data_IF_256339387486
#
_entry.id   IF_256339387486
#
_cell.length_a   1.000
_cell.length_b   1.000
_cell.length_c   1.000
_cell.angle_alpha   90.00
_cell.angle_beta   90.00
_cell.angle_gamma   90.00
#
_symmetry.space_group_name_H-M   'P 1'
#
loop_
_entity.id
_entity.type
_entity.pdbx_description
1 polymer ?
#
# COMPACT_ATOMS: atom_id res chain seq x y z
N UNK A 1 -27.64 6.34 13.41
CA UNK A 1 -27.55 5.19 12.93
C UNK A 1 -26.94 3.75 13.58
N UNK A 2 -27.01 2.81 14.18
CA UNK A 2 -26.08 2.14 14.48
C UNK A 2 -25.09 1.72 13.21
N UNK A 3 -23.57 1.56 13.60
CA UNK A 3 -22.96 1.53 12.23
C UNK A 3 -22.80 -0.12 12.63
N UNK A 4 -23.27 -0.73 10.96
CA UNK A 4 -23.19 -2.21 11.46
C UNK A 4 -21.72 -2.54 10.95
N UNK A 5 -21.46 -3.68 11.60
CA UNK A 5 -19.80 -3.70 12.31
C UNK A 5 -19.51 -4.05 10.46
N UNK A 6 -18.43 -4.10 10.05
CA UNK A 6 -17.51 -4.36 8.68
C UNK A 6 -16.98 -5.61 8.93
N UNK A 7 -17.26 -6.83 7.89
CA UNK A 7 -16.28 -7.57 7.71
C UNK A 7 -15.39 -7.63 6.53
N UNK A 8 -14.36 -8.28 7.25
CA UNK A 8 -12.96 -7.84 6.73
C UNK A 8 -12.49 -9.84 6.71
N UNK A 9 -12.58 -10.52 5.32
CA UNK A 9 -12.31 -11.85 5.14
C UNK A 9 -10.94 -11.33 5.06
N UNK A 10 -9.87 -12.30 6.02
CA UNK A 10 -8.55 -12.26 6.16
C UNK A 10 -7.90 -14.12 6.36
N UNK A 11 -6.74 -13.80 6.56
CA UNK A 11 -6.20 -15.18 6.45
C UNK A 11 -5.67 -15.49 7.76
N UNK A 12 -6.41 -16.40 8.40
CA UNK A 12 -5.70 -16.96 9.95
C UNK A 12 -4.89 -16.25 10.45
N UNK A 13 -3.80 -16.74 9.48
CA UNK A 13 -1.98 -16.12 9.89
C UNK A 13 -2.30 -14.64 9.94
N UNK A 14 -2.54 -13.67 9.10
CA UNK A 14 -2.84 -12.37 9.50
C UNK A 14 -3.35 -12.08 10.17
N UNK A 15 -4.84 -12.58 10.23
CA UNK A 15 -5.22 -12.10 11.78
C UNK A 15 -4.73 -12.45 13.23
N UNK A 16 -4.21 -13.22 13.03
CA UNK A 16 -3.35 -14.05 14.41
C UNK A 16 -2.06 -12.72 14.97
N UNK A 17 -1.49 -12.66 13.62
CA UNK A 17 -0.54 -11.25 13.81
C UNK A 17 -0.84 -10.58 14.13
N UNK A 18 -1.90 -9.58 14.00
CA UNK A 18 -2.82 -8.54 13.90
C UNK A 18 -3.18 -8.59 15.61
N UNK A 19 -3.63 -9.79 15.94
CA UNK A 19 -4.32 -9.90 17.30
C UNK A 19 -3.04 -9.53 17.94
N UNK A 20 -1.87 -10.23 18.10
CA UNK A 20 -0.66 -10.06 18.66
C UNK A 20 -0.26 -8.54 18.90
N UNK A 21 0.11 -7.98 17.57
CA UNK A 21 0.54 -6.53 17.59
C UNK A 21 -0.54 -5.69 18.27
N UNK A 22 -1.99 -5.63 18.12
CA UNK A 22 -2.82 -4.89 19.07
C UNK A 22 -3.26 -5.27 20.48
N UNK A 23 -2.52 -6.24 20.97
CA UNK A 23 -2.27 -6.45 22.33
C UNK A 23 -1.00 -5.79 22.73
N UNK A 24 -0.29 -5.91 21.79
CA UNK A 24 1.12 -5.32 22.05
C UNK A 24 1.26 -3.60 22.19
N UNK A 25 0.21 -3.12 21.77
CA UNK A 25 0.23 -1.96 21.78
C UNK A 25 -1.19 -1.03 22.79
N UNK A 26 -1.99 -2.32 23.21
CA UNK A 26 -2.86 -1.86 24.34
C UNK A 26 -4.09 -1.64 23.34
N UNK A 27 -4.59 -2.04 21.90
CA UNK A 27 -5.47 -1.31 21.66
C UNK A 27 -6.39 -2.76 21.11
N UNK A 28 -7.78 -2.52 20.59
CA UNK A 28 -8.53 -3.19 19.80
C UNK A 28 -7.67 -3.99 18.37
N UNK A 29 -8.18 -4.65 17.31
CA UNK A 29 -7.83 -4.96 16.44
C UNK A 29 -8.68 -3.95 15.22
N UNK A 30 -9.57 -3.42 15.63
CA UNK A 30 -10.19 -2.67 15.00
C UNK A 30 -9.98 -1.28 14.80
N UNK A 31 -9.10 -0.48 16.14
CA UNK A 31 -8.34 0.69 16.49
C UNK A 31 -7.21 0.29 15.37
N UNK A 32 -6.65 -0.86 15.77
CA UNK A 32 -4.99 -1.20 14.76
C UNK A 32 -5.29 -1.06 13.46
N UNK A 33 -6.53 -1.61 12.92
CA UNK A 33 -6.87 -1.51 11.09
C UNK A 33 -6.65 -0.05 11.05
N UNK A 34 -7.66 0.78 11.75
CA UNK A 34 -7.88 2.37 11.22
C UNK A 34 -7.00 2.74 11.01
N UNK A 35 -5.98 2.52 12.50
CA UNK A 35 -5.01 3.34 12.34
C UNK A 35 -3.62 2.78 11.21
N UNK A 36 -3.78 1.56 10.76
CA UNK A 36 -2.89 1.58 9.22
C UNK A 36 -3.54 1.94 8.49
N UNK A 37 -4.68 2.18 7.92
CA UNK A 37 -5.80 2.59 7.00
C UNK A 37 -5.38 4.45 7.21
N UNK A 38 -5.57 5.03 8.07
CA UNK A 38 -5.10 6.01 8.01
C UNK A 38 -3.84 6.72 7.77
N UNK A 39 -2.67 5.97 8.37
CA UNK A 39 -1.40 6.13 8.31
C UNK A 39 -1.14 5.72 6.89
N UNK A 40 -2.01 4.63 5.92
CA UNK A 40 -1.64 4.83 4.63
C UNK A 40 -2.24 5.93 4.05
N UNK A 41 -3.83 6.31 3.98
CA UNK A 41 -4.25 7.64 3.22
C UNK A 41 -3.36 9.04 3.86
N UNK A 42 -2.85 8.93 4.72
CA UNK A 42 -1.84 10.34 4.85
C UNK A 42 -0.45 10.06 3.67
N UNK A 43 -0.03 8.83 3.53
CA UNK A 43 1.24 8.73 2.90
C UNK A 43 0.72 8.59 1.67
N UNK A 44 -0.78 8.55 0.90
CA UNK A 44 -1.03 8.51 -0.24
C UNK A 44 -1.27 10.09 -0.31
N UNK A 45 -1.39 10.76 0.56
CA UNK A 45 -1.84 12.26 0.11
C UNK A 45 -0.59 13.39 0.06
N UNK A 46 0.22 12.71 0.87
CA UNK A 46 1.53 13.16 0.86
C UNK A 46 2.30 12.80 -0.45
N UNK A 47 2.14 11.74 -0.93
CA UNK A 47 2.78 11.65 -2.37
C UNK A 47 2.11 12.30 -3.27
N UNK A 48 0.58 12.55 -3.23
CA UNK A 48 -0.01 13.09 -4.02
C UNK A 48 0.35 14.61 -3.97
N UNK A 49 0.60 14.99 -3.06
CA UNK A 49 1.22 16.50 -2.80
C UNK A 49 2.71 16.79 -3.64
N UNK A 50 3.58 15.54 -3.63
CA UNK A 50 4.83 15.79 -4.26
C UNK A 50 4.46 16.33 -5.53
N UNK A 51 3.39 15.18 -5.79
CA UNK A 51 3.43 15.32 -7.44
C UNK A 51 2.73 16.63 -7.83
N UNK A 52 1.85 17.34 -6.76
CA UNK A 52 1.01 18.78 -7.42
C UNK A 52 2.29 20.11 -7.58
N UNK A 53 3.50 19.43 -6.71
CA UNK A 53 4.80 20.24 -6.14
C UNK A 53 5.53 20.27 -7.32
N UNK A 54 5.76 19.45 -7.82
CA UNK A 54 6.14 18.84 -9.09
C UNK A 54 5.75 19.07 -10.88
N UNK A 55 6.17 20.10 -11.18
CA UNK A 55 5.84 20.84 -12.58
C UNK A 55 6.58 19.70 -13.15
N UNK A 56 7.24 19.10 -13.46
CA UNK A 56 8.03 17.78 -14.40
C UNK A 56 6.69 16.51 -13.99
N UNK A 57 5.80 16.28 -13.90
CA UNK A 57 5.12 15.50 -13.82
C UNK A 57 3.25 16.45 -14.28
N UNK A 58 3.06 15.96 -15.52
CA UNK A 58 1.30 16.23 -15.68
C UNK A 58 0.62 14.99 -15.84
N UNK A 59 -0.74 14.94 -14.00
CA UNK A 59 -1.14 14.12 -14.44
C UNK A 59 -2.79 14.12 -15.13
N UNK A 60 -2.76 15.13 -15.40
CA UNK A 60 -4.03 16.10 -15.85
C UNK A 60 -4.33 14.83 -17.45
N UNK A 61 -5.41 14.26 -17.42
CA UNK A 61 -5.66 13.63 -18.52
C UNK A 61 -5.63 11.76 -17.97
N UNK A 62 -4.66 11.59 -16.75
CA UNK A 62 -4.61 10.10 -16.73
C UNK A 62 -5.88 9.96 -15.68
N UNK A 63 -6.40 8.82 -15.80
CA UNK A 63 -7.37 7.86 -14.68
C UNK A 63 -7.01 8.09 -13.32
N UNK A 64 -7.67 8.59 -12.38
CA UNK A 64 -7.83 8.43 -11.60
C UNK A 64 -6.86 7.77 -10.53
N UNK A 65 -7.61 6.33 -10.93
CA UNK A 65 -7.32 4.77 -10.18
C UNK A 65 -6.28 4.30 -10.67
N UNK A 66 -5.79 4.54 -12.00
CA UNK A 66 -4.53 4.23 -12.24
C UNK A 66 -3.17 5.01 -11.81
N UNK A 67 -3.49 6.47 -11.69
CA UNK A 67 -2.30 7.18 -10.56
C UNK A 67 -2.58 6.67 -9.46
N UNK A 68 -3.78 6.33 -8.44
CA UNK A 68 -3.46 6.11 -7.20
C UNK A 68 -2.96 4.50 -6.83
N UNK A 69 -3.39 3.71 -8.12
CA UNK A 69 -2.94 2.00 -7.94
C UNK A 69 -1.43 2.27 -8.28
N UNK A 70 -0.85 3.02 -8.81
CA UNK A 70 0.59 3.34 -8.98
C UNK A 70 1.10 4.02 -7.98
N UNK A 71 0.90 4.76 -7.13
CA UNK A 71 1.40 5.52 -6.09
C UNK A 71 1.11 4.79 -4.74
N UNK A 72 -0.16 3.48 -5.00
CA UNK A 72 0.06 2.55 -3.60
C UNK A 72 1.47 1.36 -3.93
N UNK A 73 1.16 0.88 -5.08
CA UNK A 73 2.58 0.10 -5.40
C UNK A 73 3.97 0.94 -4.87
N UNK A 74 3.86 2.39 -5.90
CA UNK A 74 5.44 2.96 -4.93
C UNK A 74 5.63 2.86 -3.61
N UNK A 75 4.75 3.40 -3.00
CA UNK A 75 4.72 3.44 -1.87
C UNK A 75 5.27 1.59 -0.92
N UNK A 76 4.49 0.62 -1.15
CA UNK A 76 4.82 -0.79 -1.21
C UNK A 76 6.29 -1.04 -1.25
N UNK A 77 6.86 -0.48 -2.47
CA UNK A 77 8.23 -0.84 -2.81
C UNK A 77 9.23 0.37 -2.42
N UNK A 78 8.70 1.70 -1.65
CA UNK A 78 9.54 2.19 -1.00
C UNK A 78 9.50 1.80 0.29
N UNK A 79 8.52 1.55 0.81
CA UNK A 79 8.56 0.74 2.22
C UNK A 79 9.78 -0.94 1.90
N UNK A 80 9.42 -1.80 0.84
CA UNK A 80 10.14 -2.82 0.93
C UNK A 80 11.80 -2.64 0.48
N UNK A 81 12.15 -1.86 -0.27
CA UNK A 81 13.77 -1.56 -0.90
C UNK A 81 14.22 -0.42 0.18
N UNK A 82 13.46 0.39 1.68
CA UNK A 82 13.82 1.35 2.14
C UNK A 82 14.42 2.66 1.03
N UNK A 83 13.60 3.22 0.01
CA UNK A 83 14.10 4.17 -0.33
C UNK A 83 14.31 5.66 -0.20
N UNK A 84 15.09 6.24 0.16
CA UNK A 84 15.27 7.66 0.35
C UNK A 84 14.36 8.63 0.23
N UNK A 85 13.96 9.92 0.80
CA UNK A 85 12.89 10.71 0.19
C UNK A 85 13.54 11.12 -1.48
N UNK A 86 14.76 11.01 -2.01
CA UNK A 86 15.14 11.70 -3.21
C UNK A 86 14.77 10.53 -4.14
N UNK A 87 15.15 9.68 -3.83
CA UNK A 87 15.24 8.33 -4.59
C UNK A 87 13.44 7.50 -4.85
N UNK A 88 12.86 8.11 -4.22
CA UNK A 88 10.95 8.07 -3.96
C UNK A 88 10.71 8.91 -5.20
N UNK A 89 11.12 10.16 -5.30
CA UNK A 89 10.38 11.38 -5.74
C UNK A 89 10.85 10.78 -7.63
N UNK A 90 12.28 10.12 -7.39
CA UNK A 90 13.25 9.69 -9.07
C UNK A 90 12.13 9.13 -9.92
N UNK A 91 11.67 8.05 -8.48
CA UNK A 91 11.19 6.84 -8.98
C UNK A 91 9.54 7.49 -8.99
N UNK A 92 9.35 8.23 -8.56
CA UNK A 92 7.35 8.44 -8.86
C UNK A 92 7.38 9.20 -10.16
N UNK A 93 8.63 10.31 -10.28
CA UNK A 93 8.64 10.91 -12.02
C UNK A 93 8.67 9.82 -12.55
N UNK A 94 9.54 8.74 -12.75
CA UNK A 94 9.61 7.94 -13.48
C UNK A 94 8.28 6.69 -14.08
N UNK A 95 7.97 6.37 -12.92
CA UNK A 95 6.65 5.91 -13.01
C UNK A 95 5.59 6.11 -14.16
N UNK A 96 4.94 7.64 -13.20
CA UNK A 96 4.21 8.46 -13.88
C UNK A 96 4.39 8.40 -15.31
N UNK A 97 5.48 8.97 -15.73
CA UNK A 97 6.30 9.40 -17.16
C UNK A 97 6.02 7.93 -18.10
N UNK A 98 6.25 6.82 -17.20
CA UNK A 98 5.68 5.65 -17.98
C UNK A 98 4.41 4.60 -18.04
N UNK A 99 3.65 5.65 -17.11
CA UNK A 99 2.23 5.05 -17.29
C UNK A 99 1.59 6.16 -18.23
N UNK A 100 2.21 7.03 -18.52
CA UNK A 100 1.67 8.10 -20.07
C UNK A 100 1.71 7.17 -21.21
N UNK A 101 3.03 6.39 -21.51
CA UNK A 101 3.58 5.68 -22.33
C UNK A 101 3.39 3.87 -22.28
N UNK A 102 2.48 3.52 -21.40
CA UNK A 102 1.63 2.12 -20.98
C UNK A 102 2.81 1.29 -20.83
N UNK A 103 4.34 1.63 -20.07
CA UNK A 103 5.56 0.61 -19.99
C UNK A 103 5.61 0.24 -18.58
N UNK A 104 5.02 0.74 -17.72
CA UNK A 104 5.62 0.19 -16.15
C UNK A 104 3.96 -1.06 -15.75
N UNK A 105 5.57 -1.52 -15.53
CA UNK A 105 4.59 -2.99 -14.54
C UNK A 105 5.50 -3.64 -14.11
N UNK A 106 5.81 -3.18 -12.37
CA UNK A 106 6.22 -3.23 -11.31
C UNK A 106 6.06 -4.49 -10.87
N UNK A 107 7.08 -5.64 -11.03
CA UNK A 107 7.29 -6.92 -9.84
C UNK A 107 6.89 -6.42 -8.75
N UNK A 108 6.20 -5.84 -7.96
CA UNK A 108 5.62 -6.06 -6.91
C UNK A 108 5.79 -7.57 -6.14
N UNK A 109 7.17 -7.73 -5.67
CA UNK A 109 7.29 -9.58 -4.99
C UNK A 109 6.61 -8.86 -3.77
N UNK A 110 5.79 -9.60 -3.29
CA UNK A 110 5.12 -10.42 -2.16
C UNK A 110 5.60 -11.52 -1.80
N UNK A 111 6.23 -11.46 -0.31
CA UNK A 111 7.43 -12.55 -0.52
C UNK A 111 6.90 -14.27 -0.43
N UNK A 112 7.71 -14.86 -1.19
CA UNK A 112 7.42 -16.17 -1.68
C UNK A 112 6.44 -16.65 -1.38
N UNK A 113 5.43 -17.33 -1.94
CA UNK A 113 4.03 -17.79 -1.55
C UNK A 113 4.88 -19.35 -0.83
N UNK A 114 6.40 -19.76 -0.95
CA UNK A 114 7.02 -20.65 -0.01
C UNK A 114 7.09 -20.49 1.25
N UNK A 115 7.10 -19.11 1.87
CA UNK A 115 7.05 -18.44 3.44
C UNK A 115 5.90 -19.25 4.10
N UNK A 116 4.61 -19.14 2.96
CA UNK A 116 3.09 -19.62 3.45
C UNK A 116 3.03 -20.95 3.16
N UNK A 117 3.49 -22.18 4.21
CA UNK A 117 3.20 -23.42 4.08
C UNK A 117 1.65 -23.48 4.15
N UNK A 118 1.23 -24.18 2.73
CA UNK A 118 -0.28 -24.16 2.91
C UNK A 118 -0.35 -25.49 3.92
N UNK A 119 -1.38 -24.73 5.00
CA UNK A 119 -1.81 -26.09 5.80
C UNK A 119 -3.15 -26.78 4.95
N UNK A 120 -3.07 -27.08 4.28
CA UNK A 120 -3.64 -27.71 3.63
C UNK A 120 -3.16 -28.96 2.60
N UNK A 121 -2.84 -30.22 4.06
CA UNK A 121 -3.31 -31.31 3.68
C UNK A 121 -3.56 -32.08 4.65
N UNK A 122 -4.91 -32.17 5.14
CA UNK A 122 -5.29 -33.02 6.26
C UNK A 122 -6.58 -33.56 5.25
N UNK A 123 -5.82 -35.01 4.81
CA UNK A 123 -6.65 -36.48 4.30
C UNK A 123 -6.33 -37.15 5.62
#
# INVERSE_FOLDING_TARGET
MPVKPFQIKMEPQAHERLKKRAKQLGVTIGEMIQNLLASFELRMKDAHKILEANDRIDVSGMDSIEVDTALMKLLLTKDQRDLTGKEFEEEQIRVLSSLRKDEWKPEVKFGDMSDYKPYFTKE
#
